data_IF_740135162459
#
_entry.id   IF_740135162459
#
_cell.length_a   1.000
_cell.length_b   1.000
_cell.length_c   1.000
_cell.angle_alpha   90.00
_cell.angle_beta   90.00
_cell.angle_gamma   90.00
#
_symmetry.space_group_name_H-M   'P 1'
#
loop_
_entity.id
_entity.type
_entity.pdbx_description
1 polymer ?
#
# COMPACT_ATOMS: atom_id res chain seq x y z
N UNK A 1 -19.11 22.55 -5.77
CA UNK A 1 -18.37 20.77 -5.56
C UNK A 1 -16.79 21.40 -5.01
N UNK A 2 -16.23 20.99 -4.15
CA UNK A 2 -14.68 21.14 -3.33
C UNK A 2 -14.23 20.72 -4.30
N UNK A 3 -12.80 21.15 -4.59
CA UNK A 3 -12.16 20.50 -5.79
C UNK A 3 -11.24 19.59 -5.26
N UNK A 4 -11.66 18.71 -4.86
CA UNK A 4 -10.20 17.35 -4.33
C UNK A 4 -8.95 17.86 -5.01
N UNK A 5 -7.93 18.38 -4.29
CA UNK A 5 -6.58 18.01 -4.85
C UNK A 5 -5.82 16.97 -5.15
N UNK A 6 -5.70 17.16 -6.55
CA UNK A 6 -4.31 15.41 -6.94
C UNK A 6 -3.67 15.11 -5.98
N UNK A 7 -3.86 14.25 -5.61
CA UNK A 7 -2.83 13.42 -4.68
C UNK A 7 -1.72 12.59 -5.41
N UNK A 8 -0.75 13.40 -5.55
CA UNK A 8 0.71 12.29 -6.43
C UNK A 8 0.72 11.15 -5.94
N UNK A 9 1.13 10.43 -6.80
CA UNK A 9 1.02 8.63 -6.97
C UNK A 9 2.54 7.97 -7.28
N UNK A 10 2.19 6.75 -6.96
CA UNK A 10 3.69 5.92 -7.23
C UNK A 10 2.89 3.96 -7.03
N UNK A 11 3.60 3.48 -8.07
CA UNK A 11 2.95 1.99 -8.36
C UNK A 11 4.41 1.16 -7.70
N UNK A 12 3.81 0.31 -7.27
CA UNK A 12 4.56 -0.74 -6.41
C UNK A 12 4.74 -1.70 -7.07
N UNK A 13 6.19 -1.89 -7.60
CA UNK A 13 6.65 -3.40 -8.38
C UNK A 13 6.94 -4.64 -7.39
N UNK A 14 6.69 -5.70 -7.69
CA UNK A 14 6.95 -6.80 -7.53
C UNK A 14 7.87 -7.19 -7.28
N UNK A 15 9.01 -6.96 -8.36
CA UNK A 15 10.30 -6.87 -8.10
C UNK A 15 10.71 -5.62 -8.63
N UNK A 16 12.08 -5.12 -8.22
CA UNK A 16 12.48 -4.04 -8.95
C UNK A 16 13.30 -4.38 -10.25
N UNK A 17 13.05 -3.18 -11.53
CA UNK A 17 13.41 -3.77 -12.94
C UNK A 17 14.74 -3.85 -12.91
N UNK A 18 15.78 -5.02 -13.33
CA UNK A 18 16.86 -5.23 -13.61
C UNK A 18 17.70 -4.39 -14.41
N UNK A 19 16.85 -3.21 -15.50
CA UNK A 19 17.27 -2.00 -15.94
C UNK A 19 16.69 -1.04 -15.91
N UNK A 20 17.63 0.29 -16.14
CA UNK A 20 16.47 1.68 -15.20
C UNK A 20 17.18 2.11 -14.48
N UNK A 21 15.77 2.39 -13.92
CA UNK A 21 15.78 3.40 -12.70
C UNK A 21 16.25 2.22 -11.61
N UNK A 22 16.09 1.03 -11.63
CA UNK A 22 16.20 -0.23 -10.79
C UNK A 22 15.45 0.05 -9.48
N UNK A 23 14.55 1.28 -9.37
CA UNK A 23 13.02 1.33 -8.56
C UNK A 23 12.68 0.54 -7.78
N UNK A 24 11.84 0.09 -7.02
CA UNK A 24 11.18 -0.55 -6.28
C UNK A 24 9.39 -0.23 -6.49
N UNK A 25 9.63 1.46 -6.33
CA UNK A 25 8.67 2.54 -6.65
C UNK A 25 8.53 3.28 -7.95
N UNK A 26 7.43 2.85 -8.87
CA UNK A 26 7.69 4.13 -9.91
C UNK A 26 6.64 5.10 -9.85
N UNK A 27 6.91 6.34 -10.04
CA UNK A 27 6.74 7.66 -10.05
C UNK A 27 6.82 8.78 -9.00
N UNK A 28 5.71 9.18 -8.14
CA UNK A 28 6.50 10.40 -7.12
C UNK A 28 7.95 9.26 -6.12
N UNK A 29 8.66 10.26 -5.91
CA UNK A 29 9.54 10.40 -4.64
C UNK A 29 8.74 10.14 -3.49
N UNK A 30 9.02 9.34 -2.37
CA UNK A 30 8.11 8.24 -1.26
C UNK A 30 8.82 9.10 -0.34
N UNK A 31 10.29 9.42 -0.60
CA UNK A 31 11.15 9.30 0.89
C UNK A 31 10.44 10.64 1.64
N UNK A 32 10.31 10.50 2.99
CA UNK A 32 9.93 11.39 3.99
C UNK A 32 8.26 11.72 3.97
N UNK A 33 7.46 10.50 2.93
CA UNK A 33 6.03 11.18 2.97
C UNK A 33 4.94 9.48 3.96
N UNK A 34 3.85 10.12 4.19
CA UNK A 34 2.86 9.33 4.02
C UNK A 34 2.56 8.80 3.61
N UNK A 35 2.43 6.98 3.21
CA UNK A 35 1.94 6.69 1.70
C UNK A 35 0.79 5.70 2.41
N UNK A 36 -0.20 6.01 1.65
CA UNK A 36 -0.86 5.12 1.76
C UNK A 36 -1.54 4.22 0.61
N UNK A 37 -1.29 2.87 0.51
CA UNK A 37 -1.13 1.55 0.11
C UNK A 37 -2.79 1.37 -0.06
N UNK A 38 -2.67 1.01 -1.29
CA UNK A 38 -4.33 1.24 -2.30
C UNK A 38 -4.05 -0.14 -3.01
N UNK A 39 -5.28 -1.27 -2.69
CA UNK A 39 -5.27 -2.26 -3.46
C UNK A 39 -6.66 -2.91 -3.46
N UNK A 40 -7.42 -3.29 -4.68
CA UNK A 40 -8.82 -3.64 -5.20
C UNK A 40 -9.39 -4.11 -4.33
N UNK A 41 -8.98 -5.18 -3.82
CA UNK A 41 -9.02 -6.70 -2.94
C UNK A 41 -8.32 -7.44 -1.92
N UNK A 42 -8.18 -7.45 -0.68
CA UNK A 42 -7.77 -7.84 -0.02
C UNK A 42 -8.14 -9.38 0.55
N UNK A 43 -7.71 -10.16 0.44
CA UNK A 43 -7.74 -12.11 1.14
C UNK A 43 -7.06 -11.75 2.53
N UNK A 44 -5.20 -12.11 2.43
CA UNK A 44 -4.57 -12.64 3.08
C UNK A 44 -3.45 -11.13 3.84
N UNK A 45 -3.69 -9.53 2.64
CA UNK A 45 -3.09 -8.59 2.64
C UNK A 45 -1.34 -8.95 2.22
N UNK A 46 -1.23 -10.12 1.30
CA UNK A 46 0.20 -10.70 0.59
C UNK A 46 0.59 -10.09 -0.20
N UNK A 47 0.39 -9.05 -1.05
CA UNK A 47 0.72 -8.08 -0.97
C UNK A 47 1.40 -6.75 -0.56
N UNK A 48 0.17 -6.37 0.25
CA UNK A 48 0.44 -4.74 0.82
C UNK A 48 1.50 -5.24 2.19
N UNK A 49 1.47 -6.07 2.66
CA UNK A 49 2.45 -6.58 3.78
C UNK A 49 3.87 -6.67 3.09
N UNK A 50 4.38 -6.75 2.38
CA UNK A 50 5.98 -6.85 2.02
C UNK A 50 6.29 -5.61 1.54
N UNK A 51 5.13 -5.15 0.22
CA UNK A 51 4.81 -3.46 0.48
C UNK A 51 5.41 -2.51 1.24
N UNK A 52 4.85 -2.72 2.04
CA UNK A 52 5.17 -2.25 3.45
C UNK A 52 6.34 -2.41 4.38
N UNK A 53 6.27 -3.38 3.98
CA UNK A 53 8.25 -3.76 4.81
C UNK A 53 9.35 -3.16 3.79
N UNK A 54 9.09 -2.99 2.16
CA UNK A 54 10.19 -2.85 1.22
C UNK A 54 10.25 -1.12 1.18
N UNK A 55 9.01 -0.33 1.54
CA UNK A 55 9.30 1.06 1.29
C UNK A 55 9.12 1.87 2.45
N UNK A 56 9.11 1.12 3.68
CA UNK A 56 9.59 1.96 5.18
C UNK A 56 11.21 1.74 5.23
N UNK A 57 12.36 1.14 4.72
CA UNK A 57 13.43 1.62 4.72
C UNK A 57 13.99 2.69 2.95
N UNK A 58 12.93 3.41 2.76
CA UNK A 58 12.99 3.93 1.53
C UNK A 58 12.80 5.50 2.34
N UNK A 59 12.19 5.24 3.58
CA UNK A 59 11.71 6.73 4.32
C UNK A 59 10.21 6.97 4.21
N UNK A 60 9.39 5.88 3.18
CA UNK A 60 8.24 5.95 3.49
C UNK A 60 7.26 5.50 5.14
N UNK A 61 6.54 6.59 4.88
CA UNK A 61 5.80 6.23 6.16
C UNK A 61 4.08 5.26 6.05
N UNK A 62 4.31 4.05 6.53
CA UNK A 62 3.00 3.47 6.22
C UNK A 62 2.31 3.10 7.53
N UNK A 63 1.35 3.60 7.52
CA UNK A 63 -0.08 3.41 8.79
C UNK A 63 -1.41 2.47 8.43
N UNK A 64 -1.39 3.04 7.19
CA UNK A 64 -2.87 2.58 6.55
C UNK A 64 -2.85 1.99 5.30
N UNK A 65 -3.47 1.19 5.01
CA UNK A 65 -4.36 0.47 3.70
C UNK A 65 -5.45 0.77 3.23
N UNK A 66 -5.73 0.72 1.86
CA UNK A 66 -7.47 0.85 1.58
C UNK A 66 -7.64 -0.13 0.50
N UNK A 67 -8.51 -1.03 0.87
CA UNK A 67 -8.97 -1.77 -0.14
C UNK A 67 -10.92 -1.45 -0.83
N UNK A 68 -11.04 -2.32 -1.87
CA UNK A 68 -12.85 -1.77 -1.97
C UNK A 68 -13.16 -2.98 -1.30
N UNK A 69 -12.80 -4.12 -1.56
CA UNK A 69 -13.28 -5.39 -1.46
C UNK A 69 -12.29 -6.20 0.03
N UNK A 70 -12.91 -6.05 1.49
CA UNK A 70 -12.35 -7.64 2.42
C UNK A 70 -13.16 -8.07 2.47
N UNK A 71 -12.12 -9.21 1.46
CA UNK A 71 -12.52 -10.79 1.73
C UNK A 71 -12.23 -11.95 2.05
N UNK A 72 -11.00 -11.61 3.74
CA UNK A 72 -10.72 -12.47 3.95
C UNK A 72 -10.27 -12.37 5.53
N UNK A 73 -10.11 -13.60 6.19
CA UNK A 73 -10.30 -13.39 7.74
C UNK A 73 -8.81 -13.02 8.24
N UNK A 74 -8.11 -13.23 7.32
CA UNK A 74 -6.52 -13.33 7.96
C UNK A 74 -6.02 -11.93 7.55
N UNK A 75 -6.51 -11.08 6.80
CA UNK A 75 -6.06 -9.87 5.91
C UNK A 75 -5.68 -8.26 6.62
N UNK A 76 -6.74 -8.78 7.55
CA UNK A 76 -6.80 -7.45 8.74
C UNK A 76 -5.27 -8.11 9.72
N UNK A 77 -5.61 -8.74 10.36
CA UNK A 77 -5.18 -9.32 11.55
C UNK A 77 -3.85 -9.75 11.07
N UNK A 78 -2.95 -9.62 9.56
CA UNK A 78 -1.67 -10.03 8.86
C UNK A 78 -0.93 -8.53 9.10
N UNK A 79 -2.30 -7.73 8.73
CA UNK A 79 -1.45 -6.14 8.47
C UNK A 79 -1.22 -5.17 9.99
N UNK A 80 -2.28 -5.49 10.24
CA UNK A 80 -2.11 -4.94 12.15
C UNK A 80 -0.93 -5.79 12.52
N UNK A 81 -0.74 -6.89 12.28
CA UNK A 81 0.62 -7.39 12.80
C UNK A 81 1.90 -6.69 12.36
N UNK A 82 1.86 -5.69 11.92
CA UNK A 82 3.11 -4.99 11.12
C UNK A 82 2.49 -3.33 11.18
N UNK A 83 1.89 -2.96 11.81
CA UNK A 83 1.72 -1.93 12.50
C UNK A 83 0.49 -1.07 11.13
N UNK A 84 0.05 -1.86 9.98
CA UNK A 84 -0.53 -1.38 9.05
C UNK A 84 -1.97 -1.52 9.50
N UNK A 85 -3.55 -0.58 9.70
CA UNK A 85 -4.58 -0.43 9.58
C UNK A 85 -5.44 -1.00 8.19
N UNK A 86 -6.06 -1.83 8.12
CA UNK A 86 -6.68 -2.00 6.82
C UNK A 86 -8.01 -1.31 6.77
N UNK A 87 -8.53 -0.05 6.33
CA UNK A 87 -9.04 0.31 5.74
C UNK A 87 -10.29 -0.56 4.42
N UNK A 88 -11.57 -0.69 4.60
CA UNK A 88 -12.32 -1.31 3.53
C UNK A 88 -13.55 -0.76 3.23
N UNK A 89 -13.96 -0.12 2.31
CA UNK A 89 -15.60 0.06 1.53
C UNK A 89 -16.45 -1.26 1.57
N UNK A 90 -16.03 -2.58 1.66
CA UNK A 90 -17.02 -2.84 1.80
C UNK A 90 -16.29 -5.16 2.28
N UNK A 91 -17.13 -5.64 3.13
CA UNK A 91 -16.71 -6.78 3.46
C UNK A 91 -17.70 -7.73 3.24
N UNK A 92 -17.10 -8.88 2.28
CA UNK A 92 -17.36 -9.98 2.50
C UNK A 92 -18.30 -11.35 3.54
N UNK A 93 -18.58 -11.21 3.85
CA UNK A 93 -19.84 -12.02 4.91
C UNK A 93 -19.42 -13.00 3.91
#
# INVERSE_FOLDING_TARGET
>A
MPRIPLQPIAFILKKAKIHGTCRLAEGTDITGKHVLIVDAVVNTGGQIAPSAADLRPLGATITHALCVIDRGRSGRTTLAARGVELLNLLTLT
#
